data_IF_795592827021
#
_entry.id   IF_795592827021
#
_cell.length_a   1.000
_cell.length_b   1.000
_cell.length_c   1.000
_cell.angle_alpha   90.00
_cell.angle_beta   90.00
_cell.angle_gamma   90.00
#
_symmetry.space_group_name_H-M   'P 1'
#
loop_
_entity.id
_entity.type
_entity.pdbx_description
1 polymer ?
#
# COMPACT_ATOMS: atom_id res chain seq x y z
N UNK A 1 9.32 -12.94 -8.07
CA UNK A 1 9.31 -12.43 -7.20
C UNK A 1 8.08 -10.98 -7.67
N UNK A 2 8.89 -10.49 -8.73
CA UNK A 2 8.45 -9.75 -9.71
C UNK A 2 7.45 -9.56 -10.21
N UNK A 3 7.46 -10.93 -10.87
CA UNK A 3 5.74 -11.59 -11.88
C UNK A 3 4.87 -11.56 -10.40
N UNK A 4 5.03 -12.18 -9.48
CA UNK A 4 3.78 -12.15 -8.80
C UNK A 4 3.25 -11.00 -7.92
N UNK A 5 4.57 -9.63 -7.72
CA UNK A 5 3.87 -8.48 -7.22
C UNK A 5 3.07 -7.38 -8.70
N UNK A 6 3.00 -8.10 -9.58
CA UNK A 6 2.62 -7.81 -10.94
C UNK A 6 1.05 -8.13 -11.05
N UNK A 7 0.57 -8.58 -9.95
CA UNK A 7 -0.86 -9.30 -10.38
C UNK A 7 -0.77 -10.27 -11.59
N UNK A 8 0.27 -11.26 -11.78
CA UNK A 8 0.16 -12.20 -12.83
C UNK A 8 -0.10 -13.14 -12.47
N UNK A 9 -1.32 -13.06 -11.56
CA UNK A 9 -1.33 -14.66 -10.67
C UNK A 9 -2.11 -15.59 -11.74
N UNK A 10 -2.87 -15.28 -12.30
CA UNK A 10 -2.92 -16.27 -13.81
C UNK A 10 -2.14 -17.23 -14.44
N UNK A 11 -0.55 -16.30 -14.50
CA UNK A 11 0.24 -16.91 -15.19
C UNK A 11 0.65 -17.92 -14.05
N UNK A 12 1.45 -17.15 -12.97
CA UNK A 12 2.06 -17.83 -12.13
C UNK A 12 0.97 -19.84 -12.02
N UNK A 13 -0.34 -19.73 -12.08
CA UNK A 13 -1.08 -20.58 -11.25
C UNK A 13 -1.03 -21.56 -12.59
N UNK A 14 -1.04 -21.01 -13.95
CA UNK A 14 -1.01 -22.03 -14.85
C UNK A 14 0.51 -22.52 -15.25
N UNK A 15 1.87 -21.91 -14.97
CA UNK A 15 3.28 -22.09 -14.36
C UNK A 15 2.92 -23.46 -13.85
N UNK A 16 2.34 -23.79 -12.60
CA UNK A 16 2.36 -24.39 -11.77
C UNK A 16 1.98 -25.55 -11.67
N UNK A 17 0.13 -25.33 -12.55
CA UNK A 17 -0.35 -26.19 -12.59
C UNK A 17 0.09 -27.30 -14.19
N UNK A 18 0.79 -26.50 -15.19
CA UNK A 18 1.63 -27.01 -16.03
C UNK A 18 2.51 -28.47 -15.58
N UNK A 19 3.70 -27.41 -14.59
CA UNK A 19 4.54 -28.05 -13.76
C UNK A 19 4.01 -29.55 -12.51
N UNK A 20 2.34 -29.41 -12.50
CA UNK A 20 2.22 -30.34 -10.99
C UNK A 20 1.85 -31.58 -12.31
N UNK A 21 1.15 -31.02 -13.56
CA UNK A 21 1.06 -31.94 -14.50
C UNK A 21 1.79 -33.34 -14.84
N UNK A 22 3.34 -32.72 -15.51
CA UNK A 22 4.18 -33.15 -15.61
C UNK A 22 4.98 -34.04 -14.72
N UNK A 23 4.50 -33.87 -13.60
CA UNK A 23 4.92 -34.57 -12.22
C UNK A 23 4.29 -35.91 -11.84
N UNK A 24 3.09 -35.25 -12.61
CA UNK A 24 2.02 -36.60 -12.02
C UNK A 24 2.36 -37.63 -13.39
N UNK A 25 1.82 -36.90 -14.59
CA UNK A 25 2.52 -37.76 -15.98
C UNK A 25 4.10 -38.20 -15.76
N UNK A 26 5.24 -38.03 -15.26
CA UNK A 26 6.54 -38.57 -14.81
C UNK A 26 6.06 -39.84 -13.58
N UNK A 27 5.18 -39.99 -13.14
CA UNK A 27 5.07 -40.78 -11.41
C UNK A 27 5.51 -39.51 -10.26
N UNK A 28 5.99 -38.37 -10.51
CA UNK A 28 6.90 -38.19 -9.63
C UNK A 28 5.80 -37.30 -8.51
N UNK A 29 4.70 -38.27 -7.84
CA UNK A 29 3.72 -37.79 -7.39
C UNK A 29 4.29 -37.21 -6.04
N UNK A 30 5.22 -36.73 -5.25
CA UNK A 30 5.77 -35.97 -4.37
C UNK A 30 6.06 -34.26 -4.51
N UNK A 31 6.42 -34.71 -6.09
CA UNK A 31 6.68 -33.09 -6.57
C UNK A 31 5.46 -32.72 -7.31
N UNK A 32 4.01 -33.67 -7.34
CA UNK A 32 3.06 -33.14 -7.91
C UNK A 32 2.27 -32.58 -6.56
N UNK A 33 2.25 -32.87 -5.47
CA UNK A 33 1.68 -33.04 -4.31
C UNK A 33 2.35 -31.82 -3.88
N UNK A 34 3.43 -31.18 -4.00
CA UNK A 34 4.15 -29.81 -3.44
C UNK A 34 3.91 -28.60 -4.22
N UNK A 35 3.79 -29.05 -5.66
CA UNK A 35 3.21 -28.59 -6.35
C UNK A 35 1.64 -28.14 -6.44
N UNK A 36 0.83 -28.50 -6.10
CA UNK A 36 -0.75 -28.53 -5.90
C UNK A 36 -0.81 -27.85 -4.01
N UNK A 37 0.18 -28.05 -3.41
CA UNK A 37 0.40 -27.04 -1.99
C UNK A 37 0.60 -25.76 -2.41
N UNK A 38 1.26 -25.50 -3.29
CA UNK A 38 1.66 -24.47 -3.35
C UNK A 38 0.83 -23.36 -4.48
N UNK A 39 0.04 -23.94 -5.39
CA UNK A 39 -1.22 -23.56 -6.25
C UNK A 39 -2.09 -23.35 -4.97
N UNK A 40 -2.87 -23.78 -4.13
CA UNK A 40 -3.39 -23.47 -2.93
C UNK A 40 -3.00 -22.36 -1.83
N UNK A 41 -1.96 -22.44 -1.81
CA UNK A 41 -1.26 -21.03 -1.12
C UNK A 41 -1.34 -19.87 -2.18
N UNK A 42 -0.81 -19.59 -3.07
CA UNK A 42 -0.84 -18.86 -4.36
C UNK A 42 -2.44 -18.39 -4.01
N UNK A 43 -3.41 -18.94 -4.43
CA UNK A 43 -5.11 -18.78 -4.07
C UNK A 43 -5.13 -18.37 -3.46
N UNK A 44 -5.09 -18.63 -2.07
CA UNK A 44 -5.21 -18.44 -0.71
C UNK A 44 -4.88 -16.98 -0.47
N UNK A 45 -3.81 -16.41 -1.10
CA UNK A 45 -3.28 -15.35 -0.94
C UNK A 45 -3.69 -13.95 -1.97
N UNK A 46 -3.87 -14.25 -3.14
CA UNK A 46 -4.89 -14.22 -4.21
C UNK A 46 -6.36 -13.11 -3.59
N UNK A 47 -6.78 -14.28 -3.29
CA UNK A 47 -8.34 -14.23 -2.28
C UNK A 47 -8.61 -13.36 -1.23
N UNK A 48 -7.12 -12.92 -0.68
CA UNK A 48 -7.47 -12.26 0.62
C UNK A 48 -6.66 -10.99 -0.05
N UNK A 49 -5.99 -10.94 -0.76
CA UNK A 49 -5.81 -9.63 -1.56
C UNK A 49 -6.90 -8.75 -2.53
N UNK A 50 -7.89 -9.73 -2.56
CA UNK A 50 -9.00 -9.03 -3.36
C UNK A 50 -9.93 -8.09 -2.95
N UNK A 51 -9.45 -7.24 -2.81
CA UNK A 51 -10.21 -5.86 -2.22
C UNK A 51 -11.05 -5.47 -3.12
N UNK A 52 -12.41 -5.66 -3.29
CA UNK A 52 -13.30 -5.26 -4.73
C UNK A 52 -13.25 -3.88 -4.97
N UNK A 53 -12.78 -3.63 -6.22
CA UNK A 53 -12.91 -2.55 -6.60
C UNK A 53 -12.93 -3.21 -8.17
N UNK A 54 -14.13 -3.61 -8.50
CA UNK A 54 -14.68 -4.33 -9.42
C UNK A 54 -14.52 -3.53 -11.08
N UNK A 55 -13.17 -2.84 -11.14
CA UNK A 55 -13.36 -2.29 -12.56
C UNK A 55 -11.35 -2.73 -13.06
N UNK A 56 -11.06 -3.72 -12.30
CA UNK A 56 -9.93 -3.80 -12.61
C UNK A 56 -8.57 -2.86 -12.68
N UNK A 57 -8.24 -1.90 -12.53
CA UNK A 57 -7.95 -0.65 -12.91
C UNK A 57 -6.74 -0.74 -11.73
N UNK A 58 -5.42 0.30 -12.17
CA UNK A 58 -4.34 0.01 -11.32
C UNK A 58 -4.51 1.55 -10.27
N UNK A 59 -4.46 1.41 -8.59
CA UNK A 59 -4.41 2.93 -7.98
C UNK A 59 -3.87 2.37 -6.71
N UNK A 60 -3.47 4.11 -6.68
CA UNK A 60 -2.83 4.05 -5.38
C UNK A 60 -3.69 4.59 -4.46
N UNK A 61 -3.92 4.15 -3.03
CA UNK A 61 -4.35 5.08 -2.42
C UNK A 61 -2.98 6.00 -0.80
N UNK A 62 -3.58 6.83 -1.02
CA UNK A 62 -2.43 7.48 0.17
C UNK A 62 -3.10 8.11 1.61
N UNK A 63 -3.25 7.68 2.34
CA UNK A 63 -4.19 8.56 3.70
C UNK A 63 -2.87 8.75 4.63
N UNK A 64 -3.15 9.90 5.72
CA UNK A 64 -2.36 10.34 6.14
C UNK A 64 -2.86 10.26 7.69
N UNK A 65 -2.85 9.80 9.00
CA UNK A 65 -2.70 10.44 10.34
C UNK A 65 -1.82 11.29 10.43
N UNK A 66 -1.68 12.37 11.80
CA UNK A 66 -1.38 13.63 12.13
C UNK A 66 -1.85 13.66 13.82
N UNK A 67 -0.71 13.76 14.41
CA UNK A 67 -0.95 13.67 15.67
C UNK A 67 0.21 14.72 16.04
N UNK A 68 0.31 16.07 17.03
CA UNK A 68 1.23 16.80 17.43
C UNK A 68 2.56 16.85 17.00
N UNK A 69 2.72 17.17 15.27
CA UNK A 69 4.25 17.21 14.88
C UNK A 69 4.57 16.11 14.15
N UNK A 70 4.14 15.24 14.73
CA UNK A 70 4.45 13.95 14.09
C UNK A 70 3.24 13.14 13.07
N UNK A 71 3.66 12.60 11.80
CA UNK A 71 2.47 12.10 11.09
C UNK A 71 2.72 10.65 10.36
N UNK A 72 1.90 9.65 10.52
CA UNK A 72 2.27 8.78 9.29
C UNK A 72 1.32 8.58 7.88
N UNK A 73 2.49 8.20 6.82
CA UNK A 73 1.14 8.44 5.49
C UNK A 73 1.50 6.89 5.29
N UNK A 74 0.01 6.46 4.95
CA UNK A 74 0.09 5.09 4.75
C UNK A 74 -0.35 5.02 2.80
N UNK A 75 0.24 3.89 2.29
CA UNK A 75 0.12 3.70 0.70
C UNK A 75 -0.62 2.28 0.46
N UNK A 76 -1.44 2.52 0.08
CA UNK A 76 -1.72 0.88 -0.72
C UNK A 76 -2.10 1.17 -1.94
N UNK A 77 -1.14 -0.24 -2.66
CA UNK A 77 -0.53 -0.37 -3.86
C UNK A 77 -2.12 -1.31 -4.57
N UNK A 78 -2.26 -0.93 -5.40
CA UNK A 78 -3.83 -1.99 -6.09
C UNK A 78 -3.58 -1.87 -7.59
N UNK A 79 -3.43 -3.15 -7.80
CA UNK A 79 -2.92 -3.14 -9.13
C UNK A 79 -3.92 -4.69 -9.92
N UNK A 80 -4.51 -4.35 -10.90
CA UNK A 80 -5.77 -5.34 -11.41
C UNK A 80 -6.55 -5.38 -10.42
N UNK A 81 -7.20 -4.83 -9.82
CA UNK A 81 -8.34 -4.66 -8.90
C UNK A 81 -7.83 -5.19 -7.21
N UNK A 82 -6.75 -6.13 -7.12
CA UNK A 82 -5.85 -6.62 -6.30
C UNK A 82 -5.12 -5.83 -5.22
N UNK A 83 -5.39 -5.56 -3.75
CA UNK A 83 -3.89 -5.14 -2.95
C UNK A 83 -2.93 -6.26 -3.16
N UNK A 84 -1.66 -5.39 -3.66
CA UNK A 84 -0.44 -6.18 -3.84
C UNK A 84 0.40 -6.07 -2.65
N UNK A 85 0.24 -4.75 -2.15
CA UNK A 85 1.00 -4.06 -1.42
C UNK A 85 0.78 -3.03 -0.41
N UNK A 86 1.75 -2.79 0.77
CA UNK A 86 1.59 -1.18 1.80
C UNK A 86 2.89 -0.57 2.22
N UNK A 87 2.63 0.34 2.13
CA UNK A 87 4.07 1.03 2.71
C UNK A 87 3.20 2.45 3.61
N UNK A 88 3.84 2.55 4.95
CA UNK A 88 3.85 3.20 5.92
C UNK A 88 5.32 4.30 5.96
N UNK A 89 5.15 5.50 6.10
CA UNK A 89 6.39 6.83 6.33
C UNK A 89 6.10 7.41 6.98
N UNK A 90 7.26 7.41 8.01
CA UNK A 90 6.73 8.61 9.03
C UNK A 90 7.56 10.35 8.59
N UNK A 91 6.98 10.83 9.02
CA UNK A 91 6.79 12.19 8.55
C UNK A 91 6.56 12.93 9.85
N UNK A 92 7.49 14.29 10.03
CA UNK A 92 7.83 15.14 10.56
C UNK A 92 6.79 16.98 10.39
N UNK A 93 5.86 16.82 11.12
CA UNK A 93 5.28 18.60 10.66
C UNK A 93 5.77 19.47 11.45
N UNK A 94 6.11 20.59 10.63
CA UNK A 94 6.42 21.58 10.98
C UNK A 94 4.94 22.35 11.56
N UNK A 95 5.19 23.86 12.81
CA UNK A 95 4.43 24.05 13.66
C UNK A 95 4.03 24.85 12.50
N UNK A 96 2.66 24.78 12.50
CA UNK A 96 1.79 25.40 11.61
C UNK A 96 1.07 24.52 10.69
N UNK A 97 1.89 23.37 9.97
CA UNK A 97 1.28 22.81 8.89
C UNK A 97 0.25 22.04 8.80
N UNK A 98 -1.06 22.39 7.71
CA UNK A 98 -2.26 21.62 7.94
C UNK A 98 -1.71 20.47 7.43
N UNK A 99 -2.61 19.36 7.64
CA UNK A 99 -2.78 18.23 6.87
C UNK A 99 -2.82 18.35 5.27
N UNK A 100 -2.90 18.77 4.77
CA UNK A 100 -3.34 19.08 3.37
C UNK A 100 -1.65 19.51 2.77
N UNK A 101 -1.32 20.39 3.58
CA UNK A 101 0.04 20.58 3.18
C UNK A 101 1.06 19.62 3.26
N UNK A 102 1.19 18.81 4.29
CA UNK A 102 1.84 17.82 4.68
C UNK A 102 1.79 16.57 3.34
N UNK A 103 0.40 16.01 3.21
CA UNK A 103 -0.40 15.29 2.54
C UNK A 103 0.42 15.53 0.58
N UNK A 104 0.34 16.45 0.84
CA UNK A 104 0.99 17.28 -0.75
C UNK A 104 2.34 17.35 -0.72
N UNK A 105 2.82 16.93 0.14
CA UNK A 105 4.60 17.42 -0.09
C UNK A 105 4.99 15.92 0.24
N UNK A 106 4.38 14.51 0.83
CA UNK A 106 4.52 13.78 0.63
C UNK A 106 4.47 12.98 -0.57
N UNK A 107 3.15 13.27 -1.14
CA UNK A 107 2.69 12.98 -2.73
C UNK A 107 3.53 13.61 -3.29
N UNK A 108 4.21 14.92 -3.76
CA UNK A 108 5.04 15.37 -4.34
C UNK A 108 6.51 14.07 -4.23
N UNK A 109 7.04 13.96 -2.81
CA UNK A 109 8.23 13.20 -2.64
C UNK A 109 8.04 11.58 -3.42
N UNK A 110 7.43 10.84 -3.07
CA UNK A 110 6.79 9.68 -2.97
C UNK A 110 7.17 9.55 -4.59
N UNK A 111 5.92 10.36 -5.56
CA UNK A 111 6.37 10.28 -6.78
C UNK A 111 7.53 10.25 -7.70
N UNK A 112 8.13 11.56 -7.16
CA UNK A 112 9.31 12.08 -7.50
C UNK A 112 10.24 10.56 -7.51
N UNK A 113 10.42 9.62 -6.73
CA UNK A 113 11.53 8.61 -6.85
C UNK A 113 10.87 7.41 -6.91
N UNK A 114 9.50 7.24 -7.28
CA UNK A 114 8.79 6.09 -7.87
C UNK A 114 8.84 6.19 -9.55
N UNK A 115 9.06 5.29 -9.76
CA UNK A 115 9.04 5.07 -11.21
C UNK A 115 7.60 4.20 -11.81
N UNK A 116 6.72 3.90 -11.11
CA UNK A 116 5.43 3.58 -11.61
C UNK A 116 4.10 4.15 -11.25
N UNK A 117 3.47 4.97 -11.95
CA UNK A 117 2.64 5.65 -11.36
C UNK A 117 1.17 5.29 -12.15
N UNK A 118 0.40 4.96 -11.05
CA UNK A 118 -0.99 4.73 -11.84
C UNK A 118 -1.68 5.14 -12.15
N UNK A 119 -3.23 4.63 -12.59
CA UNK A 119 -3.90 5.55 -13.37
C UNK A 119 -4.71 6.58 -12.34
N UNK A 120 -5.18 6.20 -11.38
CA UNK A 120 -5.75 6.88 -10.56
C UNK A 120 -5.13 7.14 -8.76
N UNK A 121 -5.09 8.20 -8.33
CA UNK A 121 -4.88 8.10 -6.46
C UNK A 121 -5.56 8.62 -6.25
N UNK A 122 -6.06 7.80 -4.65
CA UNK A 122 -7.44 8.00 -3.99
C UNK A 122 -6.68 8.85 -2.87
N UNK A 123 -6.77 9.52 -2.25
CA UNK A 123 -6.21 10.28 -0.89
C UNK A 123 -7.21 10.39 0.16
N UNK A 124 -6.91 10.57 1.51
CA UNK A 124 -7.61 10.60 2.83
C UNK A 124 -8.14 12.62 2.61
N UNK A 125 -7.15 13.22 2.17
CA UNK A 125 -7.61 14.42 2.49
C UNK A 125 -7.73 15.64 1.24
N UNK A 126 -8.09 16.84 0.86
CA UNK A 126 -8.13 17.12 -0.65
C UNK A 126 -6.43 17.94 0.00
N UNK A 127 -6.20 17.84 -1.12
CA UNK A 127 -4.99 19.34 -1.72
C UNK A 127 -5.34 20.12 -2.59
N UNK A 128 -4.28 21.57 -2.10
CA UNK A 128 -4.21 22.46 -2.86
C UNK A 128 -4.33 22.96 -3.70
N UNK A 129 -2.83 21.90 -4.83
CA UNK A 129 -2.29 22.05 -5.41
C UNK A 129 -2.88 20.78 -6.78
N UNK A 130 -4.18 20.11 -6.16
CA UNK A 130 -4.64 18.76 -7.06
C UNK A 130 -4.36 18.61 -8.75
N UNK A 131 -4.95 20.24 -9.17
CA UNK A 131 -4.82 20.14 -10.81
C UNK A 131 -3.27 20.30 -10.73
N UNK A 132 -2.52 20.83 -10.65
CA UNK A 132 -1.18 20.73 -10.59
C UNK A 132 -0.47 19.51 -10.72
N UNK A 133 -0.75 18.58 -9.67
CA UNK A 133 -0.08 17.25 -9.43
C UNK A 133 -0.31 16.20 -9.98
N UNK A 134 -1.69 16.41 -10.34
CA UNK A 134 -2.46 15.66 -11.72
C UNK A 134 -1.83 15.63 -13.05
N UNK A 135 -1.34 17.30 -13.71
CA UNK A 135 -0.95 17.33 -14.49
C UNK A 135 0.85 16.99 -14.54
N UNK A 136 1.51 16.76 -13.44
CA UNK A 136 2.74 16.59 -13.40
C UNK A 136 2.89 15.28 -13.07
N UNK A 137 1.81 14.18 -12.67
CA UNK A 137 1.89 12.90 -12.79
C UNK A 137 1.27 12.40 -14.14
N UNK A 138 0.29 12.97 -14.82
CA UNK A 138 0.30 13.01 -16.22
C UNK A 138 1.31 12.91 -17.01
N UNK A 139 2.29 13.64 -17.30
CA UNK A 139 3.28 14.09 -18.05
C UNK A 139 4.04 12.80 -17.73
N UNK A 140 4.60 12.43 -16.42
CA UNK A 140 5.64 11.54 -15.71
C UNK A 140 5.17 10.13 -16.37
N UNK A 141 4.08 9.86 -16.10
CA UNK A 141 3.22 8.84 -16.79
C UNK A 141 3.22 8.34 -18.35
N UNK A 142 3.05 9.43 -18.74
CA UNK A 142 2.72 9.80 -20.13
C UNK A 142 1.06 9.05 -20.64
N UNK A 143 0.42 9.03 -19.41
CA UNK A 143 -1.26 9.13 -19.56
C UNK A 143 -1.71 9.67 -18.29
N UNK A 144 -3.10 9.66 -18.73
CA UNK A 144 -3.47 10.50 -17.86
C UNK A 144 -3.85 10.06 -16.56
N UNK A 145 -4.04 10.73 -15.47
CA UNK A 145 -3.70 9.91 -13.55
C UNK A 145 -4.70 11.44 -13.12
N UNK A 146 -5.43 10.77 -12.66
CA UNK A 146 -6.77 11.37 -11.57
C UNK A 146 -6.67 11.27 -10.02
N UNK A 147 -6.11 12.21 -9.93
CA UNK A 147 -6.53 12.05 -8.23
C UNK A 147 -7.78 12.54 -8.07
N UNK A 148 -8.20 11.35 -7.02
CA UNK A 148 -9.77 11.96 -6.36
C UNK A 148 -9.95 12.17 -4.36
N UNK A 149 -10.46 12.33 -4.16
CA UNK A 149 -11.02 12.07 -2.58
C UNK A 149 -11.73 11.86 -2.16
N UNK A 150 -12.28 10.57 -2.64
CA UNK A 150 -13.88 9.77 -2.33
C UNK A 150 -14.34 10.11 -1.22
N UNK A 151 -15.74 10.81 -1.49
CA UNK A 151 -16.67 10.90 -0.09
C UNK A 151 -17.55 9.58 -0.03
N UNK A 152 -18.12 8.70 -0.83
CA UNK A 152 -18.97 7.39 -0.55
C UNK A 152 -18.21 5.79 -1.48
N UNK A 153 -19.19 5.14 -1.18
CA UNK A 153 -18.69 4.11 -1.35
C UNK A 153 -17.46 3.07 -1.21
N UNK A 154 -17.21 1.76 -2.40
CA UNK A 154 -16.35 1.18 -1.64
C UNK A 154 -14.82 1.85 -1.94
N UNK A 155 -14.29 2.70 -2.60
CA UNK A 155 -13.47 3.76 -2.89
C UNK A 155 -13.10 4.43 -1.56
N UNK A 156 -14.34 4.89 -0.51
CA UNK A 156 -14.10 5.71 0.40
C UNK A 156 -13.66 4.95 1.59
N UNK A 157 -13.93 3.60 1.60
CA UNK A 157 -13.88 2.61 2.65
C UNK A 157 -12.35 2.25 2.02
N UNK A 158 -11.78 2.34 0.98
CA UNK A 158 -10.58 1.83 1.12
C UNK A 158 -9.30 2.79 1.56
N UNK A 159 -10.11 4.25 1.37
CA UNK A 159 -9.45 5.20 1.97
C UNK A 159 -9.08 5.59 3.36
N UNK A 160 -10.29 5.46 3.78
CA UNK A 160 -10.37 5.04 5.55
C UNK A 160 -10.03 3.52 5.95
N UNK A 161 -9.54 2.53 5.37
CA UNK A 161 -8.94 1.69 5.90
C UNK A 161 -7.41 1.63 5.53
N UNK A 162 -6.62 2.72 4.72
CA UNK A 162 -5.62 3.12 4.73
C UNK A 162 -5.45 4.47 6.22
N UNK A 163 -6.34 4.74 6.53
CA UNK A 163 -6.40 5.75 7.50
C UNK A 163 -5.93 5.60 8.69
N UNK A 164 -7.05 4.12 8.89
CA UNK A 164 -6.87 3.65 10.31
C UNK A 164 -5.79 3.17 10.78
N UNK A 165 -4.91 2.44 9.70
CA UNK A 165 -3.54 1.93 9.39
C UNK A 165 -2.76 2.63 9.69
N UNK A 166 -2.88 4.01 9.30
CA UNK A 166 -1.90 4.76 9.66
C UNK A 166 -2.28 5.61 10.93
N UNK A 167 -3.64 5.68 11.42
CA UNK A 167 -3.48 6.04 12.68
C UNK A 167 -3.09 4.74 14.19
N UNK A 168 -3.15 3.62 13.69
CA UNK A 168 -2.78 2.62 14.56
C UNK A 168 -0.93 2.42 13.90
N UNK A 169 -0.60 2.53 13.12
CA UNK A 169 1.06 2.93 13.10
C UNK A 169 1.41 4.35 14.07
N UNK A 170 1.18 4.99 14.30
CA UNK A 170 1.55 6.15 14.21
C UNK A 170 1.36 5.88 16.12
N UNK A 171 0.08 5.57 16.55
CA UNK A 171 -0.48 5.39 17.58
C UNK A 171 0.84 3.69 18.18
N UNK A 172 0.64 3.54 17.36
CA UNK A 172 2.14 2.12 18.59
C UNK A 172 3.49 2.86 18.57
N UNK A 173 3.91 3.58 18.04
CA UNK A 173 5.50 4.04 17.88
C UNK A 173 5.58 5.19 18.74
N UNK A 174 4.35 5.89 19.47
CA UNK A 174 3.88 6.65 20.08
C UNK A 174 4.21 6.14 21.88
N UNK A 175 3.61 4.99 21.80
CA UNK A 175 3.54 4.21 22.90
C UNK A 175 5.25 3.33 23.24
N UNK A 176 5.82 2.98 21.99
CA UNK A 176 6.89 2.76 22.08
C UNK A 176 8.07 3.42 22.23
N UNK A 177 7.89 4.38 21.91
CA UNK A 177 8.89 6.04 22.27
C UNK A 177 8.74 5.96 23.96
N UNK A 178 7.90 6.28 24.06
CA UNK A 178 7.42 6.43 25.43
C UNK A 178 7.86 5.23 26.57
N UNK A 179 8.01 4.26 25.90
CA UNK A 179 8.93 3.58 27.13
C UNK A 179 9.44 3.20 27.16
N UNK A 180 10.91 3.39 25.92
CA UNK A 180 11.97 4.05 25.75
C UNK A 180 12.36 5.07 26.73
N UNK A 181 11.88 6.24 26.14
CA UNK A 181 12.32 7.36 27.32
C UNK A 181 11.91 6.98 28.93
N UNK A 182 10.77 6.40 29.31
CA UNK A 182 10.38 5.59 30.59
C UNK A 182 11.39 5.09 30.74
N UNK A 183 12.28 4.02 30.24
CA UNK A 183 13.36 3.18 30.44
C UNK A 183 14.90 3.88 30.83
N UNK A 184 14.90 4.86 30.41
CA UNK A 184 16.23 5.82 29.90
C UNK A 184 16.07 6.55 31.32
N UNK A 185 14.93 7.05 31.62
CA UNK A 185 14.90 8.01 32.99
C UNK A 185 14.79 7.33 34.07
N UNK A 186 14.36 5.90 33.89
CA UNK A 186 14.39 4.75 34.97
C UNK A 186 15.56 4.83 35.07
N UNK A 187 16.41 4.32 34.48
CA UNK A 187 17.93 4.19 34.56
C UNK A 187 18.92 4.89 35.15
N UNK A 188 18.90 6.51 34.38
CA UNK A 188 19.49 7.60 35.27
C UNK A 188 18.87 7.72 36.37
N UNK A 189 17.55 7.57 36.88
CA UNK A 189 17.77 7.51 38.38
C UNK A 189 18.02 6.87 39.46
N UNK A 190 18.82 5.63 38.74
CA UNK A 190 19.39 4.29 39.90
C UNK A 190 20.90 4.78 40.01
N UNK A 191 21.29 5.73 39.32
CA UNK A 191 22.55 6.01 39.84
C UNK A 191 22.81 7.55 40.27
#
# INVERSE_FOLDING_TARGET
>A
ALRFLNGNFREVLGELSDKMTRAAEELKFEEAAEYRDLIENVRRIGEHQKITSGDGEDKDVAALALDRGDAVAQVFFIRDGKLIGREHFYLRVAEGEERRDVLQSFIKQFYAGTPFIPRELMLSDEVEEQGILEEWLTAKRGQRVHIRVPKKGTKEKLVELAQRNAEIVLNQDRERLKREEGRTIGAVKEI
#
